data_IF_902333853321
#
_entry.id   IF_902333853321
#
_cell.length_a   1.000
_cell.length_b   1.000
_cell.length_c   1.000
_cell.angle_alpha   90.00
_cell.angle_beta   90.00
_cell.angle_gamma   90.00
#
_symmetry.space_group_name_H-M   'P 1'
#
loop_
_entity.id
_entity.type
_entity.pdbx_description
1 polymer ?
#
# COMPACT_ATOMS: atom_id res chain seq x y z
N UNK A 1 21.18 -29.26 -20.10
CA UNK A 1 21.48 -28.85 -18.89
C UNK A 1 19.99 -29.75 -18.05
N UNK A 2 20.87 -30.34 -16.99
CA UNK A 2 19.74 -31.05 -15.80
C UNK A 2 19.38 -29.41 -14.73
N UNK A 3 18.08 -28.89 -14.51
CA UNK A 3 18.15 -28.55 -13.44
C UNK A 3 17.35 -29.37 -11.99
N UNK A 4 17.65 -29.30 -11.19
CA UNK A 4 17.39 -29.84 -9.73
C UNK A 4 16.80 -28.71 -9.37
N UNK A 5 15.07 -29.10 -8.92
CA UNK A 5 13.91 -28.46 -8.02
C UNK A 5 13.99 -29.12 -7.19
N UNK A 6 13.99 -28.75 -5.57
CA UNK A 6 14.17 -28.72 -4.32
C UNK A 6 12.73 -28.29 -3.69
N UNK A 7 12.17 -28.71 -3.07
CA UNK A 7 11.10 -28.11 -1.86
C UNK A 7 11.68 -28.15 -0.69
N UNK A 8 11.82 -27.11 -0.03
CA UNK A 8 12.42 -27.66 1.22
C UNK A 8 11.30 -27.73 2.23
N UNK A 9 10.13 -27.43 2.27
CA UNK A 9 8.86 -27.49 2.87
C UNK A 9 8.23 -28.99 2.79
N UNK A 10 8.14 -29.65 1.24
CA UNK A 10 8.49 -30.67 1.50
C UNK A 10 8.43 -32.10 2.30
N UNK A 11 10.37 -31.80 1.84
CA UNK A 11 11.32 -32.62 2.38
C UNK A 11 11.48 -32.32 4.31
N UNK A 12 10.97 -31.06 4.96
CA UNK A 12 10.54 -30.90 6.42
C UNK A 12 9.39 -31.83 6.73
N UNK A 13 8.48 -31.50 6.01
CA UNK A 13 7.03 -31.90 6.25
C UNK A 13 7.40 -34.20 6.53
N UNK A 14 8.04 -34.61 5.11
CA UNK A 14 8.05 -35.66 4.78
C UNK A 14 9.32 -36.21 6.27
N UNK A 15 10.10 -35.47 6.45
CA UNK A 15 10.61 -35.84 7.99
C UNK A 15 10.24 -35.50 9.02
N UNK A 16 9.28 -35.02 9.32
CA UNK A 16 8.36 -35.25 10.17
C UNK A 16 7.07 -36.46 10.19
N UNK A 17 6.96 -36.57 9.28
CA UNK A 17 6.47 -37.84 9.31
C UNK A 17 6.91 -38.97 9.80
N UNK A 18 7.90 -39.25 9.03
CA UNK A 18 9.29 -40.23 9.51
C UNK A 18 9.29 -40.30 11.11
N UNK A 19 9.02 -39.17 11.52
CA UNK A 19 9.40 -38.96 13.47
C UNK A 19 8.16 -39.80 13.84
N UNK A 20 6.82 -39.55 12.98
CA UNK A 20 5.64 -39.77 13.67
C UNK A 20 6.05 -41.46 13.71
N UNK A 21 6.31 -42.23 12.36
CA UNK A 21 6.55 -43.68 12.28
C UNK A 21 7.42 -44.23 12.92
N UNK A 22 8.65 -43.51 13.29
CA UNK A 22 9.14 -43.99 14.54
C UNK A 22 9.44 -43.94 16.04
N UNK A 23 8.20 -42.97 16.20
CA UNK A 23 7.78 -42.56 17.38
C UNK A 23 6.57 -44.17 17.80
N UNK A 24 6.17 -44.33 16.41
CA UNK A 24 4.68 -45.24 16.61
C UNK A 24 5.16 -46.91 16.64
N UNK A 25 6.41 -47.00 16.05
CA UNK A 25 6.92 -48.67 15.94
C UNK A 25 7.60 -48.37 17.28
N UNK A 26 8.37 -47.71 17.44
CA UNK A 26 8.83 -47.77 19.26
C UNK A 26 8.07 -47.79 20.56
N UNK A 27 6.68 -47.55 20.61
CA UNK A 27 5.83 -47.93 21.13
C UNK A 27 5.06 -49.08 20.86
N UNK A 28 4.78 -49.29 19.59
CA UNK A 28 4.42 -51.01 19.22
C UNK A 28 5.51 -51.86 19.85
N UNK A 29 6.54 -51.77 19.51
CA UNK A 29 8.21 -52.63 19.97
C UNK A 29 8.17 -52.63 21.38
N UNK A 30 7.70 -51.32 22.05
CA UNK A 30 7.39 -51.44 23.14
C UNK A 30 6.05 -52.32 24.11
N UNK A 31 5.18 -52.24 23.64
CA UNK A 31 4.26 -53.19 24.01
C UNK A 31 3.98 -54.46 24.10
N UNK A 32 4.79 -55.02 22.84
CA UNK A 32 5.22 -56.14 22.06
C UNK A 32 6.27 -56.95 23.28
N UNK A 33 6.75 -56.17 24.09
CA UNK A 33 8.09 -56.83 24.87
C UNK A 33 7.68 -57.64 25.48
N UNK A 34 6.69 -57.43 26.38
CA UNK A 34 6.02 -58.68 27.73
C UNK A 34 4.92 -59.71 26.57
N UNK A 35 4.51 -59.86 25.93
CA UNK A 35 4.07 -60.46 25.42
C UNK A 35 5.06 -61.74 24.55
N UNK A 36 5.81 -61.39 24.15
CA UNK A 36 6.87 -62.23 23.14
C UNK A 36 8.03 -62.83 23.54
N UNK A 37 8.61 -62.06 25.27
CA UNK A 37 9.88 -62.44 25.49
C UNK A 37 9.60 -62.99 27.16
N UNK A 38 8.01 -63.18 27.26
CA UNK A 38 7.91 -64.11 28.34
C UNK A 38 7.17 -65.21 28.25
N UNK A 39 6.94 -65.60 27.27
CA UNK A 39 6.31 -67.00 26.58
C UNK A 39 5.90 -68.50 28.03
N UNK A 40 5.04 -68.66 28.08
CA UNK A 40 4.60 -69.90 29.21
C UNK A 40 5.12 -70.66 28.51
N UNK A 41 5.88 -72.19 28.71
CA UNK A 41 4.95 -73.46 28.56
C UNK A 41 3.59 -73.72 28.42
N UNK A 42 3.24 -74.22 27.28
CA UNK A 42 1.90 -74.90 27.44
C UNK A 42 1.85 -76.34 28.67
N UNK A 43 2.66 -77.26 28.75
CA UNK A 43 2.36 -78.35 29.59
C UNK A 43 4.01 -78.08 30.17
N UNK A 44 3.92 -78.86 31.27
CA UNK A 44 5.20 -79.38 32.41
C UNK A 44 6.11 -80.21 31.77
N UNK A 45 5.99 -80.51 30.21
CA UNK A 45 7.02 -81.23 29.83
C UNK A 45 8.01 -80.51 29.17
N UNK A 46 8.88 -81.14 29.10
CA UNK A 46 10.22 -80.52 28.37
C UNK A 46 10.41 -79.87 26.83
N UNK A 47 9.52 -80.49 26.09
CA UNK A 47 9.09 -80.17 25.02
C UNK A 47 8.26 -78.73 24.79
N UNK A 48 7.46 -78.02 26.00
CA UNK A 48 6.55 -77.75 25.61
C UNK A 48 7.87 -75.82 26.49
N UNK A 49 8.76 -76.68 27.19
CA UNK A 49 9.79 -75.58 27.74
C UNK A 49 10.34 -75.44 26.77
N UNK A 50 11.18 -76.26 26.09
CA UNK A 50 12.01 -75.78 24.84
C UNK A 50 11.34 -74.98 23.80
N UNK A 51 10.24 -75.00 23.29
CA UNK A 51 9.28 -74.26 22.39
C UNK A 51 9.23 -73.04 22.96
N UNK A 52 8.75 -73.00 24.29
CA UNK A 52 8.98 -71.56 25.15
C UNK A 52 9.76 -70.88 25.12
N UNK A 53 11.15 -71.45 25.03
CA UNK A 53 12.71 -71.00 25.33
C UNK A 53 12.90 -70.10 24.00
N UNK A 54 12.40 -71.20 22.83
CA UNK A 54 12.90 -70.48 21.19
C UNK A 54 12.34 -69.41 21.22
N UNK A 55 10.67 -69.38 21.54
CA UNK A 55 9.63 -67.99 21.20
C UNK A 55 10.23 -67.53 22.02
N UNK A 56 10.68 -67.26 23.03
CA UNK A 56 11.19 -66.20 24.15
C UNK A 56 12.35 -65.39 23.82
N UNK A 57 13.79 -66.18 23.50
CA UNK A 57 15.00 -66.29 22.44
C UNK A 57 14.34 -65.18 21.23
N UNK A 58 13.59 -65.88 20.53
CA UNK A 58 13.33 -65.09 19.06
C UNK A 58 13.05 -63.77 19.87
N UNK A 59 11.84 -63.91 20.38
CA UNK A 59 11.51 -62.53 20.77
C UNK A 59 12.83 -61.21 21.75
N UNK A 60 13.51 -61.89 22.17
CA UNK A 60 14.76 -61.10 22.95
C UNK A 60 15.50 -60.33 21.49
N UNK A 61 15.96 -61.54 20.90
CA UNK A 61 16.75 -60.80 19.66
C UNK A 61 16.25 -60.27 18.12
N UNK A 62 14.43 -60.38 18.46
CA UNK A 62 13.77 -58.87 17.86
C UNK A 62 13.78 -57.77 18.29
N UNK A 63 13.71 -57.59 19.96
CA UNK A 63 13.87 -56.25 20.82
C UNK A 63 15.21 -55.56 20.60
N UNK A 64 16.62 -56.51 20.41
CA UNK A 64 17.95 -55.92 20.05
C UNK A 64 17.71 -55.02 18.63
N UNK A 65 16.85 -56.10 17.60
CA UNK A 65 17.32 -55.36 16.00
C UNK A 65 16.16 -54.54 16.22
N UNK A 66 15.12 -54.21 16.79
CA UNK A 66 14.53 -53.03 15.88
C UNK A 66 15.19 -51.80 17.14
N UNK A 67 15.66 -51.85 18.00
CA UNK A 67 16.61 -50.93 18.97
C UNK A 67 17.32 -50.56 17.91
N UNK A 68 17.85 -51.21 17.10
CA UNK A 68 19.17 -50.43 16.11
C UNK A 68 18.71 -50.22 14.74
N UNK A 69 17.34 -50.44 14.38
CA UNK A 69 16.43 -50.38 13.41
C UNK A 69 16.10 -48.65 13.94
N UNK A 70 15.78 -48.41 15.16
CA UNK A 70 15.49 -47.06 15.55
C UNK A 70 16.79 -46.07 15.22
N UNK A 71 17.68 -46.59 16.10
CA UNK A 71 18.87 -45.66 15.98
C UNK A 71 19.29 -44.98 14.49
N UNK A 72 19.27 -46.39 13.44
CA UNK A 72 19.09 -45.79 12.44
C UNK A 72 18.18 -45.18 11.21
N UNK A 73 16.92 -44.82 11.95
CA UNK A 73 15.81 -44.41 11.15
C UNK A 73 16.10 -42.85 11.88
N UNK A 74 16.43 -42.74 13.39
CA UNK A 74 16.73 -41.07 13.57
C UNK A 74 18.11 -40.66 12.94
N UNK A 75 19.04 -41.37 12.82
CA UNK A 75 20.28 -40.56 12.26
C UNK A 75 19.50 -40.41 10.09
N UNK A 76 18.78 -41.29 9.64
CA UNK A 76 18.28 -41.16 8.56
C UNK A 76 17.48 -39.77 8.52
N UNK A 77 16.41 -39.47 9.33
CA UNK A 77 15.75 -38.40 9.79
C UNK A 77 16.79 -37.09 9.84
N UNK A 78 17.87 -37.29 10.96
CA UNK A 78 18.72 -36.33 10.82
C UNK A 78 19.45 -35.64 9.95
N UNK A 79 20.34 -36.85 8.88
CA UNK A 79 20.40 -36.50 7.72
C UNK A 79 19.56 -35.85 6.62
N UNK A 80 18.28 -36.31 6.73
CA UNK A 80 17.30 -35.15 5.53
C UNK A 80 17.17 -33.96 6.01
N UNK A 81 17.07 -33.74 7.54
CA UNK A 81 16.80 -32.28 7.58
C UNK A 81 17.95 -32.07 7.65
N UNK A 82 19.23 -32.00 7.56
CA UNK A 82 20.59 -31.75 7.24
C UNK A 82 20.31 -31.11 6.14
N UNK A 83 20.20 -32.46 5.03
CA UNK A 83 20.18 -31.98 3.68
C UNK A 83 19.14 -31.02 3.01
N UNK A 84 18.00 -30.96 3.94
CA UNK A 84 16.75 -29.60 3.33
C UNK A 84 17.46 -28.23 3.47
N UNK A 85 18.06 -28.40 5.02
CA UNK A 85 18.69 -27.02 5.42
C UNK A 85 20.25 -26.41 4.41
N UNK A 86 20.64 -27.45 3.87
CA UNK A 86 21.95 -27.73 2.60
C UNK A 86 21.39 -26.62 1.72
N UNK A 87 20.05 -27.12 0.91
CA UNK A 87 19.39 -26.68 -0.09
C UNK A 87 19.14 -25.12 0.20
N UNK A 88 18.44 -24.80 1.36
CA UNK A 88 18.18 -23.83 1.63
C UNK A 88 18.92 -22.81 1.65
N UNK A 89 20.09 -23.27 2.46
CA UNK A 89 21.25 -22.43 2.51
C UNK A 89 22.30 -22.27 0.68
N UNK A 90 21.79 -23.21 0.06
CA UNK A 90 22.69 -22.78 -1.10
C UNK A 90 22.11 -21.82 -1.95
N UNK A 91 20.27 -22.13 -1.78
CA UNK A 91 19.46 -20.93 -2.42
C UNK A 91 19.95 -19.52 -1.62
N UNK A 92 19.53 -19.24 -0.54
CA UNK A 92 20.33 -17.99 -0.20
C UNK A 92 21.67 -17.52 -0.18
N UNK A 93 22.70 -18.28 -0.63
CA UNK A 93 24.30 -18.32 -1.06
C UNK A 93 24.11 -17.70 -2.49
N UNK A 94 23.27 -18.43 -3.13
CA UNK A 94 23.09 -17.55 -4.62
C UNK A 94 22.31 -16.50 -4.38
N UNK A 95 21.03 -16.22 -3.83
CA UNK A 95 20.83 -14.80 -3.99
C UNK A 95 21.37 -13.51 -3.78
N UNK A 96 21.94 -13.57 -2.43
CA UNK A 96 22.65 -12.54 -2.04
C UNK A 96 24.01 -11.80 -3.17
N UNK A 97 25.05 -12.66 -3.91
CA UNK A 97 25.72 -12.14 -4.51
C UNK A 97 24.98 -11.82 -5.48
N UNK A 98 24.30 -11.93 -5.84
CA UNK A 98 23.27 -11.23 -7.75
C UNK A 98 22.76 -9.81 -6.63
N UNK A 99 22.08 -9.79 -6.04
CA UNK A 99 21.54 -8.86 -5.76
C UNK A 99 22.50 -7.69 -5.19
N UNK A 100 23.71 -8.27 -4.33
CA UNK A 100 24.90 -7.12 -4.45
C UNK A 100 25.74 -6.63 -5.30
N UNK A 101 25.47 -7.74 -6.05
CA UNK A 101 25.99 -7.25 -7.92
C UNK A 101 25.29 -6.78 -8.57
N UNK A 102 24.20 -6.76 -8.31
CA UNK A 102 23.33 -5.33 -8.76
C UNK A 102 23.36 -4.37 -8.44
N UNK A 103 23.42 -4.08 -7.24
CA UNK A 103 23.76 -2.94 -6.66
C UNK A 103 24.76 -2.23 -6.60
N UNK A 104 26.31 -2.83 -6.96
CA UNK A 104 27.27 -2.69 -6.98
C UNK A 104 27.79 -2.12 -8.37
N UNK A 105 26.82 -2.73 -9.30
CA UNK A 105 26.86 -2.37 -11.03
C UNK A 105 26.15 -0.61 -10.95
N UNK A 106 24.89 -1.02 -10.59
CA UNK A 106 24.20 0.18 -10.14
C UNK A 106 24.95 1.53 -9.48
N UNK A 107 26.12 1.16 -8.92
CA UNK A 107 26.62 1.96 -7.91
C UNK A 107 27.71 2.32 -8.80
N UNK A 108 28.23 1.75 -9.87
CA UNK A 108 29.30 2.16 -10.67
C UNK A 108 29.03 3.43 -12.08
N UNK A 109 27.71 2.25 -11.96
CA UNK A 109 26.89 3.11 -13.51
C UNK A 109 26.16 4.46 -12.76
N UNK A 110 26.01 4.70 -11.63
CA UNK A 110 25.15 6.42 -11.09
C UNK A 110 26.75 7.09 -10.31
N UNK A 111 27.59 6.38 -10.10
CA UNK A 111 28.88 7.06 -9.37
C UNK A 111 29.50 8.03 -10.23
N UNK A 112 29.25 8.25 -11.53
CA UNK A 112 29.83 9.60 -12.00
C UNK A 112 28.51 10.66 -12.04
N UNK A 113 27.38 10.33 -12.36
CA UNK A 113 26.36 11.50 -12.13
C UNK A 113 25.71 11.71 -10.72
N UNK A 114 25.88 10.46 -9.74
CA UNK A 114 25.83 11.23 -8.30
C UNK A 114 26.72 12.27 -8.00
N UNK A 115 27.97 11.80 -8.31
CA UNK A 115 29.87 13.07 -8.13
C UNK A 115 29.15 14.27 -8.94
N UNK A 116 28.33 14.41 -10.29
CA UNK A 116 28.22 15.38 -11.05
C UNK A 116 27.21 16.42 -11.12
N UNK A 117 26.05 15.98 -10.24
CA UNK A 117 24.81 16.26 -10.25
C UNK A 117 24.27 15.81 -9.32
N UNK A 118 24.15 15.22 -8.25
CA UNK A 118 24.13 14.87 -6.58
C UNK A 118 22.54 14.08 -7.17
N UNK A 119 22.36 13.12 -8.30
CA UNK A 119 21.76 12.64 -8.53
C UNK A 119 21.70 11.07 -9.36
N UNK A 120 21.41 10.16 -9.03
CA UNK A 120 21.53 8.76 -9.48
C UNK A 120 21.09 8.65 -11.22
N UNK A 121 21.83 8.22 -12.16
CA UNK A 121 21.72 8.17 -13.11
C UNK A 121 20.28 7.14 -13.68
N UNK A 122 20.70 6.37 -13.11
CA UNK A 122 19.38 4.81 -12.81
C UNK A 122 19.16 4.56 -11.10
N UNK A 123 17.98 4.51 -10.96
CA UNK A 123 17.07 4.05 -9.89
C UNK A 123 16.09 5.01 -9.59
N UNK A 124 15.35 4.32 -8.39
CA UNK A 124 14.17 5.14 -7.75
C UNK A 124 14.27 6.11 -6.57
N UNK A 125 13.61 6.91 -6.27
CA UNK A 125 14.18 7.98 -5.54
C UNK A 125 13.64 7.63 -4.36
N UNK A 126 14.98 7.86 -2.79
CA UNK A 126 13.96 7.38 -1.76
C UNK A 126 12.71 7.57 -1.16
N UNK A 127 11.62 7.14 -0.78
CA UNK A 127 10.60 7.72 0.03
C UNK A 127 10.61 8.40 1.21
N UNK A 128 10.14 9.55 1.74
CA UNK A 128 9.88 10.64 2.65
C UNK A 128 9.91 9.63 3.83
N UNK A 129 10.75 9.90 4.69
CA UNK A 129 10.71 9.98 6.26
C UNK A 129 10.02 10.44 7.20
N UNK A 130 10.07 10.48 8.62
CA UNK A 130 9.32 11.56 9.62
C UNK A 130 10.34 12.97 9.48
N UNK A 131 11.80 12.26 9.19
CA UNK A 131 12.75 13.60 9.65
C UNK A 131 13.00 14.26 8.31
N UNK A 132 13.45 13.65 7.10
CA UNK A 132 12.96 13.90 5.57
C UNK A 132 11.57 14.02 4.70
N UNK A 133 10.58 14.49 4.89
CA UNK A 133 9.30 14.25 4.34
C UNK A 133 9.16 14.35 2.98
N UNK A 134 9.66 14.67 2.43
CA UNK A 134 10.06 14.47 1.15
C UNK A 134 10.46 13.67 0.62
N UNK A 135 9.86 12.63 -0.58
CA UNK A 135 10.03 12.22 -1.31
C UNK A 135 11.40 12.50 -2.29
N UNK A 136 12.54 11.58 -2.39
CA UNK A 136 13.58 11.98 -3.23
C UNK A 136 13.32 12.23 -4.90
N UNK A 137 13.84 12.72 -5.77
CA UNK A 137 13.74 12.39 -7.29
C UNK A 137 14.51 11.18 -7.46
N UNK A 138 13.92 10.64 -8.24
CA UNK A 138 13.76 9.10 -9.25
C UNK A 138 15.36 9.93 -10.25
N UNK A 139 16.34 8.66 -10.30
CA UNK A 139 17.07 8.69 -11.52
C UNK A 139 16.45 9.59 -12.96
N UNK A 140 18.27 9.96 -13.48
CA UNK A 140 17.96 10.97 -14.54
C UNK A 140 17.15 10.22 -15.99
N UNK A 141 17.69 8.96 -16.40
CA UNK A 141 17.36 8.27 -17.33
C UNK A 141 16.14 7.07 -17.12
N UNK A 142 16.11 6.90 -15.64
CA UNK A 142 15.21 5.81 -15.94
C UNK A 142 15.16 5.70 -13.77
N UNK A 143 13.89 6.10 -13.89
CA UNK A 143 13.10 6.08 -12.34
C UNK A 143 12.34 6.23 -11.56
N UNK A 144 11.79 5.65 -11.08
CA UNK A 144 10.28 6.34 -10.24
C UNK A 144 10.61 7.36 -9.38
N UNK A 145 9.99 8.70 -8.72
CA UNK A 145 9.98 9.28 -7.93
C UNK A 145 9.36 8.79 -6.52
N UNK A 146 10.31 8.94 -5.29
CA UNK A 146 9.47 8.27 -4.60
C UNK A 146 8.94 8.72 -3.68
N UNK A 147 7.84 7.97 -3.01
CA UNK A 147 6.88 8.38 -2.15
C UNK A 147 7.38 9.65 -0.83
N UNK A 148 6.34 10.55 -1.03
CA UNK A 148 6.77 11.75 0.13
C UNK A 148 6.16 10.80 1.49
N UNK A 149 6.34 11.39 2.78
CA UNK A 149 5.73 10.72 4.24
C UNK A 149 4.67 11.64 4.03
N UNK A 150 3.78 10.63 4.47
CA UNK A 150 1.85 10.68 5.47
C UNK A 150 2.72 11.09 7.04
N UNK A 151 2.12 12.12 7.90
CA UNK A 151 2.37 12.57 8.54
C UNK A 151 1.13 11.63 9.64
N UNK A 152 2.09 11.26 10.63
CA UNK A 152 1.39 10.75 11.61
C UNK A 152 1.08 11.09 12.79
N UNK A 153 -0.25 11.78 13.75
CA UNK A 153 -0.85 12.09 14.63
C UNK A 153 -0.93 13.80 14.80
N UNK A 154 -0.62 14.51 15.57
CA UNK A 154 -0.97 15.90 15.65
C UNK A 154 0.39 16.65 15.50
N UNK A 155 1.30 16.08 14.29
CA UNK A 155 2.39 16.79 14.01
C UNK A 155 1.92 17.72 12.93
N UNK A 156 2.23 18.83 13.62
CA UNK A 156 1.70 20.48 12.93
C UNK A 156 2.47 20.63 11.89
N UNK A 157 2.42 19.87 10.58
CA UNK A 157 3.16 19.89 9.61
C UNK A 157 2.20 19.44 8.36
N UNK A 158 2.55 20.10 7.36
CA UNK A 158 2.34 19.54 6.03
C UNK A 158 2.84 18.06 5.53
N UNK A 159 2.31 17.38 4.74
CA UNK A 159 2.77 16.18 3.82
C UNK A 159 3.76 16.35 2.72
N UNK A 160 4.46 15.14 2.94
CA UNK A 160 5.96 15.77 2.07
C UNK A 160 5.07 15.44 0.80
N UNK A 161 6.31 16.05 0.12
CA UNK A 161 5.93 16.10 -1.66
C UNK A 161 6.58 14.46 -2.04
N UNK A 162 5.81 14.22 -3.27
CA UNK A 162 6.53 13.04 -3.95
C UNK A 162 7.66 13.70 -4.52
N UNK A 163 8.51 12.92 -4.91
CA UNK A 163 9.74 13.13 -5.53
C UNK A 163 9.34 13.17 -7.11
N UNK A 164 10.15 13.53 -8.05
CA UNK A 164 9.96 13.52 -9.45
C UNK A 164 10.61 12.45 -10.05
N UNK A 165 10.04 11.63 -11.03
CA UNK A 165 11.16 10.95 -11.84
C UNK A 165 11.98 12.09 -12.97
N UNK A 166 12.65 11.27 -14.10
CA UNK A 166 13.81 11.91 -14.63
C UNK A 166 12.89 11.77 -16.36
N UNK A 167 13.71 10.90 -16.93
CA UNK A 167 13.42 10.87 -18.36
C UNK A 167 12.35 9.96 -18.24
N UNK A 168 12.45 8.42 -17.53
CA UNK A 168 11.31 7.69 -17.98
C UNK A 168 11.30 7.07 -16.24
N UNK A 169 10.12 7.09 -15.90
CA UNK A 169 9.45 6.64 -14.88
C UNK A 169 8.13 7.67 -14.08
N UNK A 170 7.22 7.12 -12.98
CA UNK A 170 6.32 7.60 -12.74
C UNK A 170 6.94 8.41 -11.40
N UNK A 171 6.42 9.85 -11.30
CA UNK A 171 6.58 10.55 -9.91
C UNK A 171 5.44 9.84 -8.86
N UNK A 172 6.29 10.08 -7.61
CA UNK A 172 6.17 9.69 -6.12
C UNK A 172 4.50 10.18 -5.67
N UNK A 173 3.97 9.60 -5.13
CA UNK A 173 2.74 9.95 -4.46
C UNK A 173 3.30 11.22 -3.49
N UNK A 174 2.52 12.16 -3.43
CA UNK A 174 2.28 13.11 -2.06
C UNK A 174 2.10 12.49 -1.09
N UNK A 175 2.80 12.81 0.11
CA UNK A 175 1.73 12.05 1.55
C UNK A 175 0.67 13.12 2.21
N UNK A 176 0.39 12.33 2.86
CA UNK A 176 -0.95 12.88 3.70
C UNK A 176 -0.41 13.75 4.58
N UNK A 177 -1.29 15.28 4.88
CA UNK A 177 -1.31 16.08 5.49
C UNK A 177 -1.13 16.02 7.11
N UNK A 178 -0.58 16.44 8.20
CA UNK A 178 -0.91 16.56 9.45
C UNK A 178 -1.99 17.24 10.04
N UNK A 179 -2.71 17.12 11.19
CA UNK A 179 -3.97 17.43 11.61
C UNK A 179 -3.75 19.29 10.76
N UNK A 180 -4.92 19.47 10.49
CA UNK A 180 -5.35 20.85 10.01
C UNK A 180 -4.37 21.59 8.68
N UNK A 181 -3.22 20.73 8.39
CA UNK A 181 -2.35 20.95 7.34
C UNK A 181 -2.31 20.05 6.15
N UNK A 182 -2.17 20.74 4.89
CA UNK A 182 -2.02 20.86 3.93
C UNK A 182 -1.71 19.19 3.42
N UNK A 183 -1.79 18.14 2.27
CA UNK A 183 -1.39 16.84 1.66
C UNK A 183 0.19 17.39 0.91
N UNK A 184 0.59 16.82 0.56
CA UNK A 184 2.20 17.03 0.08
C UNK A 184 1.59 17.07 -1.60
N UNK A 185 2.66 17.80 -2.49
CA UNK A 185 2.47 17.57 -3.77
C UNK A 185 2.59 15.99 -4.60
N UNK A 186 1.69 15.79 -5.19
CA UNK A 186 2.27 14.78 -6.34
C UNK A 186 3.76 15.00 -7.18
N UNK A 187 4.63 13.57 -6.89
CA UNK A 187 5.94 14.45 -8.34
C UNK A 187 6.00 14.11 -9.50
N UNK A 188 6.41 14.91 -10.18
CA UNK A 188 6.44 14.98 -12.13
C UNK A 188 6.55 13.83 -11.89
N UNK A 189 5.94 13.17 -13.12
CA UNK A 189 6.69 11.63 -14.46
C UNK A 189 7.48 12.40 -15.12
N UNK A 190 7.63 11.08 -15.75
CA UNK A 190 8.93 11.53 -16.73
C UNK A 190 8.56 12.17 -17.90
N UNK A 191 9.93 13.12 -18.69
CA UNK A 191 9.81 13.80 -19.45
C UNK A 191 8.45 13.13 -20.56
N UNK A 192 9.68 11.95 -21.03
CA UNK A 192 8.92 11.25 -21.94
C UNK A 192 8.59 10.13 -21.81
N UNK A 193 8.36 9.35 -21.21
CA UNK A 193 7.31 8.69 -20.27
C UNK A 193 7.10 8.56 -18.56
N UNK A 194 5.59 8.45 -18.64
CA UNK A 194 5.32 8.32 -16.90
C UNK A 194 4.43 9.01 -16.32
N UNK A 195 3.56 8.19 -15.34
CA UNK A 195 2.80 9.24 -14.82
C UNK A 195 3.16 9.82 -13.92
N UNK A 196 2.30 11.44 -13.49
CA UNK A 196 2.21 11.97 -12.30
C UNK A 196 1.87 11.26 -11.08
N UNK A 197 2.90 11.72 -10.19
CA UNK A 197 2.49 10.73 -8.94
C UNK A 197 1.48 11.88 -8.12
N UNK A 198 -0.33 10.86 -7.54
CA UNK A 198 -1.17 11.73 -6.43
C UNK A 198 -0.59 12.40 -5.64
N UNK A 199 -1.43 13.56 -5.88
CA UNK A 199 -1.84 14.61 -4.68
C UNK A 199 -1.77 13.62 -3.14
N UNK A 200 -1.08 14.49 -1.96
CA UNK A 200 -1.61 13.99 -0.59
C UNK A 200 -2.89 14.06 -0.12
N UNK A 201 -3.25 13.90 0.60
CA UNK A 201 -4.81 13.98 1.84
C UNK A 201 -4.49 15.11 2.44
N UNK A 202 -5.34 16.24 2.52
CA UNK A 202 -5.26 17.38 3.65
C UNK A 202 -5.47 16.62 5.01
N UNK A 203 -4.99 17.44 5.91
CA UNK A 203 -5.03 16.42 7.37
C UNK A 203 -6.29 17.28 7.45
N UNK A 204 -6.82 16.23 8.60
CA UNK A 204 -7.98 17.06 9.16
C UNK A 204 -7.81 17.86 10.39
N UNK A 205 -8.94 19.16 10.67
CA UNK A 205 -8.85 20.02 11.37
C UNK A 205 -9.15 18.80 12.83
N UNK A 206 -9.00 20.24 13.61
CA UNK A 206 -9.32 19.48 15.32
C UNK A 206 -10.55 20.70 15.88
N UNK A 207 -10.91 19.72 16.43
CA UNK A 207 -12.28 19.98 17.06
C UNK A 207 -12.78 21.24 18.24
N UNK A 208 -11.21 21.13 19.12
CA UNK A 208 -11.64 21.89 20.76
C UNK A 208 -11.18 23.54 20.95
N UNK A 209 -12.42 24.14 20.60
CA UNK A 209 -11.33 25.65 21.09
C UNK A 209 -11.53 27.05 20.43
N UNK A 210 -11.70 28.17 20.60
CA UNK A 210 -11.75 29.37 19.94
C UNK A 210 -10.50 29.89 20.29
N UNK A 211 -9.32 29.53 18.89
CA UNK A 211 -8.77 29.80 18.84
C UNK A 211 -7.27 28.82 18.03
N UNK A 212 -7.71 27.31 18.15
CA UNK A 212 -7.15 26.05 17.90
C UNK A 212 -6.96 25.92 16.19
N UNK A 213 -5.95 25.18 15.64
CA UNK A 213 -6.06 25.19 14.43
C UNK A 213 -7.41 24.17 13.73
N UNK A 214 -8.15 24.89 13.28
CA UNK A 214 -9.88 24.59 13.56
C UNK A 214 -10.01 24.26 11.77
N UNK A 215 -9.51 24.86 10.75
CA UNK A 215 -9.98 24.47 9.43
C UNK A 215 -9.26 22.63 8.94
N UNK A 216 -9.91 22.51 8.33
CA UNK A 216 -9.36 20.89 7.52
C UNK A 216 -7.93 21.66 6.30
N UNK A 217 -6.80 20.69 6.75
CA UNK A 217 -5.87 21.01 5.48
C UNK A 217 -5.97 21.06 3.96
N UNK A 218 -5.60 21.61 2.98
CA UNK A 218 -6.11 21.59 1.59
C UNK A 218 -5.12 20.13 1.40
N UNK A 219 -5.80 19.38 0.24
CA UNK A 219 -4.97 18.61 -0.79
C UNK A 219 -3.96 18.91 -1.28
N UNK A 220 -3.24 18.03 -1.53
CA UNK A 220 -1.83 18.43 -2.36
C UNK A 220 -2.29 18.09 -3.87
N UNK A 221 -1.64 19.14 -4.72
CA UNK A 221 -1.59 18.82 -6.11
C UNK A 221 -1.28 17.90 -6.60
N UNK A 222 -1.95 17.55 -7.48
CA UNK A 222 -1.40 15.83 -8.57
C UNK A 222 -0.40 16.35 -9.56
N UNK A 223 0.78 15.76 -9.32
CA UNK A 223 1.92 15.97 -10.18
C UNK A 223 1.55 15.61 -11.85
N UNK A 224 2.06 16.32 -12.61
CA UNK A 224 1.87 16.50 -14.75
C UNK A 224 2.73 14.77 -14.53
N UNK A 225 2.21 15.20 -15.47
CA UNK A 225 3.02 13.74 -16.88
C UNK A 225 4.12 14.44 -17.80
N UNK A 226 4.83 14.00 -18.30
CA UNK A 226 5.54 14.64 -19.44
C UNK A 226 4.77 14.05 -20.84
N UNK A 227 6.06 13.92 -22.10
CA UNK A 227 5.26 13.59 -23.34
C UNK A 227 3.88 12.41 -23.14
N UNK A 228 4.49 11.24 -22.47
CA UNK A 228 3.22 9.71 -22.73
C UNK A 228 3.47 9.67 -21.54
N UNK A 229 2.04 10.11 -20.91
CA UNK A 229 1.61 9.44 -19.58
C UNK A 229 0.38 10.19 -19.26
N UNK A 230 -0.11 9.70 -17.82
CA UNK A 230 -1.44 10.74 -17.30
C UNK A 230 -0.74 11.56 -16.08
N UNK A 231 -1.40 12.46 -16.15
CA UNK A 231 -0.76 13.44 -14.49
C UNK A 231 -1.66 12.82 -13.25
N UNK A 232 -1.31 12.90 -12.26
CA UNK A 232 -1.60 12.47 -10.80
C UNK A 232 -2.91 13.22 -10.67
N UNK A 233 -3.89 12.26 -9.68
CA UNK A 233 -5.18 12.97 -9.30
C UNK A 233 -4.75 13.94 -7.81
N UNK A 234 -5.38 15.36 -8.06
CA UNK A 234 -5.30 16.20 -6.40
C UNK A 234 -6.06 15.49 -5.68
N UNK A 235 -4.97 15.51 -4.38
CA UNK A 235 -5.25 14.76 -2.87
C UNK A 235 -6.95 15.82 -2.51
N UNK A 236 -7.53 14.84 -1.80
CA UNK A 236 -8.57 15.68 -1.19
C UNK A 236 -8.29 16.26 -0.13
N UNK A 237 -9.06 17.45 0.17
CA UNK A 237 -9.15 18.66 1.32
C UNK A 237 -9.80 17.49 2.52
N UNK A 238 -9.19 17.69 3.60
CA UNK A 238 -9.32 17.16 5.25
C UNK A 238 -10.37 18.00 5.76
N UNK A 239 -10.88 17.69 7.07
CA UNK A 239 -12.11 17.76 7.09
C UNK A 239 -12.12 19.28 7.91
N UNK A 240 -13.14 19.77 8.09
CA UNK A 240 -12.89 21.24 9.15
C UNK A 240 -13.32 20.48 10.57
N UNK A 241 -12.95 20.96 11.63
CA UNK A 241 -12.89 20.97 13.18
C UNK A 241 -14.70 20.62 13.53
N UNK A 242 -14.66 20.85 14.79
CA UNK A 242 -15.96 20.57 15.11
C UNK A 242 -16.96 21.59 14.69
N UNK A 243 -18.44 20.84 14.39
CA UNK A 243 -19.25 21.22 14.05
C UNK A 243 -20.00 22.86 15.04
N UNK A 244 -19.77 22.10 16.20
CA UNK A 244 -20.07 22.95 17.44
C UNK A 244 -19.87 24.32 17.32
N UNK A 245 -18.42 25.06 16.14
CA UNK A 245 -18.10 26.39 16.35
C UNK A 245 -18.49 27.01 14.49
N UNK A 246 -19.03 27.90 14.69
CA UNK A 246 -19.35 28.61 13.35
C UNK A 246 -17.84 28.95 12.50
N UNK A 247 -17.66 28.90 11.73
CA UNK A 247 -16.43 29.09 10.61
C UNK A 247 -15.11 28.32 10.30
N UNK A 248 -15.77 27.02 10.42
CA UNK A 248 -14.72 25.54 10.35
C UNK A 248 -14.50 25.14 9.94
N UNK A 249 -14.41 25.34 8.08
CA UNK A 249 -14.31 25.03 7.18
C UNK A 249 -13.24 23.54 6.76
N UNK A 250 -13.54 22.82 6.11
CA UNK A 250 -12.49 21.59 5.12
C UNK A 250 -11.48 22.20 4.83
N UNK A 251 -10.71 21.81 4.22
CA UNK A 251 -9.97 22.18 3.41
C UNK A 251 -10.15 22.18 1.81
N UNK A 252 -10.08 22.68 0.89
CA UNK A 252 -10.07 22.52 -0.40
C UNK A 252 -9.53 21.31 -1.24
N UNK A 253 -10.15 20.69 -2.19
CA UNK A 253 -9.22 19.47 -3.02
C UNK A 253 -7.76 20.19 -3.70
N UNK A 254 -7.21 19.34 -3.66
CA UNK A 254 -5.52 19.43 -4.38
C UNK A 254 -6.40 19.75 -6.04
N UNK A 255 -5.16 20.08 -6.76
CA UNK A 255 -5.66 20.23 -8.70
C UNK A 255 -4.97 19.43 -9.18
N UNK A 256 -5.24 18.50 -10.16
CA UNK A 256 -5.11 17.87 -10.85
C UNK A 256 -3.84 17.94 -11.80
N UNK A 257 -2.82 16.61 -12.00
CA UNK A 257 -2.01 16.55 -12.79
C UNK A 257 -2.35 16.57 -14.18
N UNK A 258 -1.46 16.86 -15.38
CA UNK A 258 -1.90 16.96 -16.43
C UNK A 258 -2.93 15.73 -17.17
N UNK A 259 -4.23 15.95 -17.35
CA UNK A 259 -5.27 14.75 -17.20
C UNK A 259 -6.16 14.43 -16.09
N UNK A 260 -5.28 14.34 -15.22
CA UNK A 260 -5.77 14.53 -13.70
C UNK A 260 -6.79 14.88 -13.21
N UNK A 261 -7.77 13.97 -12.16
CA UNK A 261 -8.98 14.64 -11.18
C UNK A 261 -8.61 15.11 -10.73
N UNK A 262 -8.93 16.39 -10.58
CA UNK A 262 -9.03 17.94 -9.01
C UNK A 262 -9.49 16.55 -8.24
N UNK A 263 -9.01 17.03 -7.38
CA UNK A 263 -9.66 16.80 -5.69
C UNK A 263 -10.81 16.95 -5.08
N UNK A 264 -11.52 16.49 -4.25
CA UNK A 264 -12.90 17.12 -3.53
C UNK A 264 -12.47 17.67 -2.71
N UNK A 265 -13.16 18.19 -2.26
CA UNK A 265 -13.14 19.46 -0.99
C UNK A 265 -13.40 18.25 0.39
N UNK A 266 -12.67 19.21 1.48
CA UNK A 266 -13.37 18.36 2.79
C UNK A 266 -14.60 19.28 3.28
N UNK A 267 -15.22 18.75 4.36
CA UNK A 267 -16.65 19.65 4.79
C UNK A 267 -16.43 20.73 4.72
N UNK A 268 -17.53 21.30 3.80
CA UNK A 268 -17.59 22.93 3.76
C UNK A 268 -16.49 23.60 2.80
N UNK A 269 -15.50 22.68 2.55
CA UNK A 269 -14.29 22.80 1.73
C UNK A 269 -14.79 22.76 -0.41
N UNK A 270 -14.33 23.48 -0.85
CA UNK A 270 -14.82 23.42 -2.10
C UNK A 270 -13.49 22.47 -3.00
N UNK A 271 -14.42 21.59 -4.11
CA UNK A 271 -13.49 20.69 -5.31
C UNK A 271 -12.41 21.88 -5.71
N UNK A 272 -11.69 21.03 -6.25
CA UNK A 272 -10.62 21.86 -7.05
C UNK A 272 -10.76 21.58 -8.62
N UNK A 273 -9.78 22.03 -9.46
CA UNK A 273 -9.68 22.06 -11.02
C UNK A 273 -9.29 20.43 -11.37
N UNK A 274 -9.92 20.15 -12.31
CA UNK A 274 -9.47 19.07 -13.23
C UNK A 274 -8.02 19.50 -14.03
N UNK A 275 -7.20 18.37 -13.77
CA UNK A 275 -5.90 19.53 -14.67
C UNK A 275 -5.85 19.51 -16.16
N UNK A 276 -5.60 20.09 -16.77
CA UNK A 276 -5.28 20.15 -18.51
C UNK A 276 -5.06 19.09 -19.24
N UNK A 277 -5.47 18.58 -20.11
CA UNK A 277 -5.43 17.17 -20.63
C UNK A 277 -3.26 17.53 -21.70
N UNK A 278 -2.64 16.29 -21.62
CA UNK A 278 -1.52 16.14 -22.21
C UNK A 278 -1.41 16.65 -23.81
N UNK A 279 -0.72 16.51 -24.37
CA UNK A 279 -0.68 17.19 -26.20
C UNK A 279 -1.64 15.94 -26.68
N UNK A 280 -2.08 14.74 -26.50
CA UNK A 280 -3.06 13.50 -27.09
C UNK A 280 -3.48 13.41 -26.15
N UNK A 281 -4.15 14.00 -25.04
CA UNK A 281 -4.66 13.55 -23.41
C UNK A 281 -6.51 14.29 -23.06
N UNK A 282 -7.13 13.37 -22.80
CA UNK A 282 -8.62 14.34 -22.65
C UNK A 282 -8.17 15.46 -20.98
N UNK A 283 -9.06 15.99 -21.12
CA UNK A 283 -9.09 17.18 -19.92
C UNK A 283 -8.98 16.15 -18.74
N UNK A 284 -8.23 16.59 -17.25
CA UNK A 284 -8.97 16.05 -16.02
C UNK A 284 -10.33 16.44 -15.47
N UNK A 285 -11.25 15.88 -15.08
CA UNK A 285 -12.61 15.88 -14.21
C UNK A 285 -12.42 16.45 -12.85
N UNK A 286 -12.94 17.66 -12.96
CA UNK A 286 -13.17 18.51 -11.72
C UNK A 286 -13.50 18.09 -10.39
N UNK A 287 -12.92 18.16 -8.73
CA UNK A 287 -13.66 17.43 -8.20
C UNK A 287 -14.46 17.89 -7.37
N UNK A 288 -15.15 17.44 -6.82
CA UNK A 288 -16.67 17.96 -6.27
C UNK A 288 -16.20 18.61 -4.98
N UNK A 289 -17.43 19.71 -4.77
CA UNK A 289 -17.91 20.46 -3.33
C UNK A 289 -18.38 19.70 -2.55
N UNK A 290 -18.02 19.73 -1.22
CA UNK A 290 -18.51 18.90 -0.15
C UNK A 290 -19.61 19.64 0.83
N UNK A 291 -20.53 18.85 1.69
CA UNK A 291 -21.53 19.11 2.27
C UNK A 291 -20.95 19.88 3.29
N UNK A 292 -21.33 21.38 3.50
CA UNK A 292 -21.37 22.25 4.14
C UNK A 292 -21.86 21.61 5.55
N UNK A 293 -20.62 21.86 6.69
CA UNK A 293 -20.86 21.71 8.33
C UNK A 293 -21.96 22.13 8.85
N UNK A 294 -22.24 20.93 9.85
CA UNK A 294 -23.78 21.85 10.86
C UNK A 294 -22.68 22.77 11.77
N UNK A 295 -23.28 24.06 12.09
CA UNK A 295 -23.26 24.69 12.57
C UNK A 295 -23.73 24.62 14.39
N UNK A 296 -23.13 23.68 15.06
CA UNK A 296 -24.10 23.24 16.48
C UNK A 296 -24.08 23.94 17.92
N UNK A 297 -24.50 25.73 17.50
CA UNK A 297 -25.00 26.37 17.67
C UNK A 297 -26.48 26.15 17.57
N UNK A 298 -27.86 25.90 18.64
CA UNK A 298 -29.07 25.74 18.75
C UNK A 298 -30.23 26.40 17.71
N UNK A 299 -29.34 26.83 16.64
CA UNK A 299 -30.37 27.41 15.62
C UNK A 299 -30.16 26.89 14.34
N UNK A 300 -29.65 25.77 14.15
CA UNK A 300 -29.91 24.77 13.32
C UNK A 300 -28.91 25.69 11.79
N UNK A 301 -28.13 26.48 12.11
CA UNK A 301 -27.39 27.54 11.01
C UNK A 301 -26.64 26.03 9.88
N UNK A 302 -26.54 25.78 8.76
CA UNK A 302 -25.61 24.78 8.23
C UNK A 302 -24.79 26.12 7.65
N UNK A 303 -23.38 25.54 7.48
CA UNK A 303 -22.79 26.30 6.55
C UNK A 303 -22.82 26.05 5.24
N UNK A 304 -22.30 26.82 4.08
CA UNK A 304 -22.59 26.86 3.55
C UNK A 304 -21.77 25.06 2.94
N UNK A 305 -22.04 24.77 1.24
CA UNK A 305 -21.84 23.67 0.95
C UNK A 305 -20.64 23.97 -0.02
N UNK A 306 -19.20 23.27 -0.05
CA UNK A 306 -18.70 23.76 -1.37
C UNK A 306 -19.28 23.62 -2.40
N UNK A 307 -18.30 24.45 -3.03
CA UNK A 307 -18.25 24.46 -4.75
C UNK A 307 -17.40 23.24 -5.45
N UNK A 308 -17.99 22.67 -6.66
CA UNK A 308 -17.21 22.25 -7.63
C UNK A 308 -15.95 22.94 -8.39
N UNK A 309 -15.01 22.00 -8.50
CA UNK A 309 -14.03 22.06 -9.48
C UNK A 309 -13.95 22.31 -10.83
N UNK A 310 -13.81 23.26 -11.81
CA UNK A 310 -14.05 22.62 -13.15
C UNK A 310 -13.32 21.92 -13.88
N UNK A 311 -13.32 21.19 -15.07
CA UNK A 311 -12.92 20.62 -15.73
C UNK A 311 -11.89 21.13 -16.59
N UNK A 312 -10.82 20.25 -16.95
CA UNK A 312 -9.45 20.76 -17.49
C UNK A 312 -10.18 20.42 -18.67
N UNK A 313 -9.13 21.61 -19.36
CA UNK A 313 -9.20 21.65 -21.15
C UNK A 313 -8.36 20.35 -21.52
N UNK A 314 -9.12 20.00 -22.44
CA UNK A 314 -7.99 19.07 -23.79
C UNK A 314 -7.25 20.09 -24.39
N UNK A 315 -5.88 19.44 -24.83
CA UNK A 315 -5.04 20.93 -25.91
C UNK A 315 -5.05 20.45 -27.54
N UNK A 316 -4.81 19.45 -27.29
CA UNK A 316 -4.77 19.67 -29.05
C UNK A 316 -5.60 18.49 -30.27
N UNK A 317 -5.49 17.43 -29.21
CA UNK A 317 -6.82 16.52 -29.22
C UNK A 317 -7.34 15.58 -27.54
N UNK A 318 -8.55 15.20 -28.24
CA UNK A 318 -8.80 14.76 -26.87
C UNK A 318 -10.09 15.33 -26.48
N UNK A 319 -11.07 14.91 -25.62
CA UNK A 319 -12.26 15.76 -24.63
C UNK A 319 -11.97 16.47 -23.24
N UNK A 320 -12.33 17.68 -23.44
CA UNK A 320 -12.46 17.97 -22.07
C UNK A 320 -13.06 17.96 -21.03
N UNK A 321 -12.60 17.95 -20.07
CA UNK A 321 -13.13 17.34 -18.58
C UNK A 321 -14.62 17.85 -17.66
N UNK A 322 -15.13 16.88 -17.32
CA UNK A 322 -16.64 17.66 -16.44
C UNK A 322 -16.11 18.17 -15.13
N UNK A 323 -16.95 19.45 -15.17
CA UNK A 323 -16.79 19.91 -13.87
C UNK A 323 -17.38 19.25 -12.78
N UNK A 324 -17.32 19.48 -11.71
CA UNK A 324 -17.66 18.86 -10.15
C UNK A 324 -18.83 19.53 -10.28
N UNK A 325 -19.59 18.33 -9.29
CA UNK A 325 -20.84 18.99 -8.28
C UNK A 325 -20.49 20.09 -7.09
N UNK A 326 -21.52 20.99 -7.26
CA UNK A 326 -21.26 21.89 -5.60
C UNK A 326 -22.19 20.78 -4.87
N UNK A 327 -21.91 20.65 -3.55
CA UNK A 327 -22.69 20.37 -2.49
C UNK A 327 -23.87 20.60 -1.37
N UNK A 328 -24.65 19.74 -0.70
CA UNK A 328 -25.82 20.91 0.30
C UNK A 328 -24.87 21.45 0.89
N UNK A 329 -25.40 22.56 1.44
CA UNK A 329 -25.24 23.21 2.69
C UNK A 329 -26.35 24.34 3.11
N UNK A 330 -26.20 24.94 3.38
CA UNK A 330 -27.22 26.92 3.69
C UNK A 330 -27.75 26.91 2.42
N UNK A 331 -26.75 27.66 2.03
CA UNK A 331 -26.86 28.23 0.70
C UNK A 331 -26.87 27.36 -0.83
N UNK A 332 -25.73 25.99 -0.30
CA UNK A 332 -25.46 24.91 -1.54
C UNK A 332 -24.30 25.58 -2.09
N UNK A 333 -23.66 24.63 -2.62
CA UNK A 333 -22.41 24.96 -3.62
C UNK A 333 -22.81 24.88 -4.80
N UNK A 334 -22.15 25.56 -5.45
CA UNK A 334 -22.12 25.67 -6.89
C UNK A 334 -21.72 24.78 -7.87
N UNK A 335 -22.25 24.19 -8.95
CA UNK A 335 -21.58 23.62 -9.84
C UNK A 335 -20.31 24.12 -10.51
N UNK A 336 -19.39 23.47 -11.04
CA UNK A 336 -18.62 24.21 -12.43
C UNK A 336 -18.47 23.74 -13.49
N UNK A 337 -17.98 25.47 -14.34
CA UNK A 337 -17.70 25.10 -16.05
C UNK A 337 -17.32 23.37 -16.15
N UNK A 338 -17.61 22.70 -17.26
CA UNK A 338 -16.56 21.77 -18.07
C UNK A 338 -15.77 22.20 -18.65
N UNK A 339 -14.63 21.65 -18.76
CA UNK A 339 -13.45 21.55 -19.48
C UNK A 339 -13.51 21.56 -21.37
N UNK A 340 -12.99 22.24 -22.09
CA UNK A 340 -12.98 22.95 -23.40
C UNK A 340 -12.45 21.52 -24.19
N UNK A 341 -12.92 20.90 -25.47
CA UNK A 341 -12.52 20.08 -26.09
C UNK A 341 -10.95 20.67 -27.01
N UNK A 342 -10.33 19.65 -27.39
CA UNK A 342 -9.22 19.58 -28.09
C UNK A 342 -9.57 20.35 -29.71
N UNK A 343 -8.22 21.23 -29.81
CA UNK A 343 -8.67 21.83 -30.62
C UNK A 343 -9.26 21.43 -32.42
N UNK A 344 -8.62 20.27 -32.75
CA UNK A 344 -8.43 19.75 -33.60
C UNK A 344 -9.91 18.48 -33.35
N UNK A 345 -9.64 17.66 -32.08
CA UNK A 345 -10.61 16.80 -32.55
C UNK A 345 -10.34 16.53 -30.97
N UNK A 346 -12.32 16.74 -30.78
CA UNK A 346 -12.90 16.72 -29.24
C UNK A 346 -13.92 16.95 -28.71
N UNK A 347 -14.80 16.67 -27.98
CA UNK A 347 -15.97 17.07 -27.05
C UNK A 347 -15.45 18.13 -25.90
N UNK A 348 -16.18 19.15 -25.58
CA UNK A 348 -16.24 19.09 -24.33
C UNK A 348 -16.98 18.55 -23.41
N UNK A 349 -16.81 18.63 -21.94
CA UNK A 349 -17.04 18.43 -20.87
C UNK A 349 -18.34 18.70 -20.96
N UNK A 350 -18.91 17.99 -19.67
CA UNK A 350 -20.51 17.92 -18.93
C UNK A 350 -19.77 19.21 -17.76
N UNK A 351 -20.94 19.86 -17.71
CA UNK A 351 -20.70 21.25 -16.45
C UNK A 351 -21.44 20.03 -15.26
N UNK A 352 -20.84 20.80 -14.21
CA UNK A 352 -21.25 20.18 -12.79
C UNK A 352 -22.52 20.76 -12.32
N UNK A 353 -23.73 19.78 -11.55
CA UNK A 353 -24.81 19.85 -10.78
C UNK A 353 -24.21 21.00 -9.98
N UNK A 354 -24.97 21.69 -9.54
CA UNK A 354 -25.27 22.42 -8.25
C UNK A 354 -25.87 22.07 -6.92
N UNK A 355 -25.68 22.39 -5.81
CA UNK A 355 -25.73 22.04 -4.74
C UNK A 355 -27.30 22.49 -4.11
N UNK A 356 -27.89 21.60 -3.13
CA UNK A 356 -28.81 22.10 -2.61
C UNK A 356 -28.51 23.05 -1.52
N UNK A 357 -29.99 24.05 -1.32
CA UNK A 357 -29.73 25.17 -0.12
C UNK A 357 -30.41 24.34 0.94
N UNK A 358 -30.68 24.49 2.27
CA UNK A 358 -31.36 24.20 3.13
C UNK A 358 -32.14 25.86 3.55
N UNK A 359 -33.08 25.73 3.45
CA UNK A 359 -33.92 27.32 3.74
C UNK A 359 -33.89 27.03 5.29
N UNK A 360 -33.26 27.56 6.24
CA UNK A 360 -33.56 27.72 7.57
C UNK A 360 -35.48 28.04 8.13
N UNK A 361 -35.60 26.71 8.87
CA UNK A 361 -37.01 26.67 9.00
C UNK A 361 -37.35 28.54 9.89
N UNK A 362 -38.33 28.97 8.71
CA UNK A 362 -38.52 29.95 9.25
C UNK A 362 -39.52 30.51 10.68
N UNK A 363 -38.57 31.62 10.98
CA UNK A 363 -38.69 31.62 12.59
C UNK A 363 -40.40 31.98 12.51
N UNK A 364 -41.08 30.96 13.14
CA UNK A 364 -42.84 31.05 13.74
C UNK A 364 -42.54 32.46 14.52
N UNK A 365 -42.96 33.52 14.07
CA UNK A 365 -43.48 34.89 15.07
C UNK A 365 -44.19 34.48 16.09
N UNK A 366 -43.75 34.05 17.24
CA UNK A 366 -44.57 34.18 18.65
C UNK A 366 -45.34 35.12 18.46
N UNK A 367 -46.01 35.63 18.06
CA UNK A 367 -46.81 36.83 18.78
C UNK A 367 -47.43 36.73 19.97
#
# INVERSE_FOLDING_TARGET
MAYLTVFPDMLTGAAGDLVDIGSQLAAANTAAIGPTTTVLAAGADEVSAAIAAVFSGHGQAYQVLSAQVAAFHQRFVEALNAGAQSYVGAEAANATPLQTLEQDALGIINAPTQALVGRPLIGNGANGTAANPNGGDGGLLYGNGGNGFTQTGNNNVAGGNGGNAGLIGNGGAGGGGGTAFAGGNGGHGGLLYGNGGAGGIGGDGTGNGFGSLSGGGNGGSGGGAGLWGVGGAGGNGGAGGSPTVPGHAGGNGGIGGTGGTGGNGGIGGNGAAGGEGGLWGDGGVGGNGAVGGNSGGGFGVMNDGGSGGHGGDARLFGNGGNGGAGAVGGAGGNGADSGIGGQFFGNGGDGGAGGIGTAGLGRVCLM
#
